data_IF_848902790046
#
_entry.id   IF_848902790046
#
_cell.length_a   1.000
_cell.length_b   1.000
_cell.length_c   1.000
_cell.angle_alpha   90.00
_cell.angle_beta   90.00
_cell.angle_gamma   90.00
#
_symmetry.space_group_name_H-M   'P 1'
#
loop_
_entity.id
_entity.type
_entity.pdbx_description
1 polymer ?
#
# COMPACT_ATOMS: atom_id res chain seq x y z
N UNK A 1 24.97 -4.66 -11.34
CA UNK A 1 23.68 -4.11 -11.86
C UNK A 1 24.10 -3.02 -10.07
N UNK A 2 23.39 -1.81 -10.30
CA UNK A 2 23.37 -1.01 -9.47
C UNK A 2 22.18 -0.61 -8.20
N UNK A 3 22.00 -1.83 -7.42
CA UNK A 3 20.30 -1.66 -6.86
C UNK A 3 20.26 0.12 -6.36
N UNK A 4 19.51 0.41 -6.30
CA UNK A 4 19.18 1.37 -5.22
C UNK A 4 19.09 1.25 -3.95
N UNK A 5 19.07 2.04 -3.15
CA UNK A 5 18.40 2.04 -1.64
C UNK A 5 17.07 1.00 -1.38
N UNK A 6 16.38 1.92 -1.93
CA UNK A 6 14.94 1.32 -1.84
C UNK A 6 14.88 0.09 -2.45
N UNK A 7 14.95 -0.16 -3.41
CA UNK A 7 14.89 -1.46 -3.90
C UNK A 7 15.86 -2.67 -2.91
N UNK A 8 16.85 -2.18 -2.36
CA UNK A 8 16.98 -3.07 -1.15
C UNK A 8 16.47 -3.07 -0.13
N UNK A 9 15.77 -2.04 0.53
CA UNK A 9 14.80 -1.96 1.74
C UNK A 9 13.50 -3.26 1.35
N UNK A 10 13.10 -2.35 -0.20
CA UNK A 10 11.82 -3.33 -0.44
C UNK A 10 12.34 -5.08 -0.43
N UNK A 11 13.14 -5.14 -1.10
CA UNK A 11 13.65 -6.48 -1.07
C UNK A 11 13.68 -7.27 0.09
N UNK A 12 14.44 -6.39 1.51
CA UNK A 12 14.47 -7.18 2.58
C UNK A 12 13.19 -7.33 3.83
N UNK A 13 12.87 -6.44 3.65
CA UNK A 13 11.38 -6.05 3.67
C UNK A 13 10.30 -7.31 3.17
N UNK A 14 10.47 -7.69 2.03
CA UNK A 14 9.29 -8.42 1.33
C UNK A 14 9.52 -9.81 1.28
N UNK A 15 11.17 -10.06 1.82
CA UNK A 15 11.76 -10.90 2.23
C UNK A 15 11.26 -11.87 3.59
N UNK A 16 10.72 -11.12 4.39
CA UNK A 16 10.10 -11.25 5.55
C UNK A 16 9.59 -12.23 5.49
N UNK A 17 8.09 -12.17 4.79
CA UNK A 17 7.37 -12.67 4.62
C UNK A 17 7.39 -14.59 4.27
N UNK A 18 8.39 -14.67 4.30
CA UNK A 18 9.04 -15.80 3.73
C UNK A 18 9.64 -17.19 4.42
N UNK A 19 10.36 -15.91 5.68
CA UNK A 19 10.99 -16.66 6.67
C UNK A 19 10.06 -17.10 7.86
N UNK A 20 9.40 -16.20 8.55
CA UNK A 20 8.09 -16.69 9.69
C UNK A 20 7.01 -17.01 8.27
N UNK A 21 6.76 -18.27 9.77
CA UNK A 21 5.35 -18.85 9.23
C UNK A 21 4.04 -18.28 10.28
N UNK A 22 4.39 -17.97 11.07
CA UNK A 22 3.63 -16.68 12.18
C UNK A 22 4.06 -15.41 12.01
N UNK A 23 4.01 -14.96 11.09
CA UNK A 23 4.16 -13.32 10.79
C UNK A 23 3.48 -12.72 11.95
N UNK A 24 3.31 -11.94 13.31
CA UNK A 24 2.74 -11.66 13.67
C UNK A 24 2.25 -10.37 13.46
N UNK A 25 1.14 -9.64 13.48
CA UNK A 25 0.08 -7.85 13.39
C UNK A 25 1.47 -7.07 13.50
N UNK A 26 2.24 -7.31 14.30
CA UNK A 26 3.25 -5.97 14.50
C UNK A 26 4.68 -6.37 13.83
N UNK A 27 4.73 -7.25 13.11
CA UNK A 27 5.73 -7.60 11.90
C UNK A 27 5.14 -6.88 10.80
N UNK A 28 3.79 -7.33 10.50
CA UNK A 28 3.37 -6.96 9.49
C UNK A 28 2.83 -5.15 9.40
N UNK A 29 2.35 -4.50 10.67
CA UNK A 29 2.65 -3.05 10.83
C UNK A 29 3.92 -2.35 10.55
N UNK A 30 5.15 -3.09 10.64
CA UNK A 30 6.26 -2.52 10.88
C UNK A 30 6.79 -2.45 9.26
N UNK A 31 6.58 -4.12 8.72
CA UNK A 31 6.55 -4.19 7.05
C UNK A 31 6.13 -2.87 5.91
N UNK A 32 4.42 -2.91 6.36
CA UNK A 32 3.89 -1.89 6.06
C UNK A 32 4.36 -0.33 5.72
N UNK A 33 4.93 -0.14 7.10
CA UNK A 33 5.31 1.15 7.58
C UNK A 33 6.93 1.14 6.57
N UNK A 34 7.58 0.55 6.65
CA UNK A 34 9.01 0.41 6.03
C UNK A 34 8.54 0.57 4.49
N UNK A 35 8.06 -0.61 3.81
CA UNK A 35 7.51 -0.50 2.27
C UNK A 35 6.51 1.26 1.85
N UNK A 36 5.67 2.06 3.19
CA UNK A 36 5.13 3.17 2.79
C UNK A 36 5.76 4.12 2.50
N UNK A 37 7.25 3.69 3.33
CA UNK A 37 8.21 5.55 2.81
C UNK A 37 8.93 4.97 1.57
N UNK A 38 8.52 3.96 0.95
CA UNK A 38 9.51 4.12 -0.41
C UNK A 38 8.60 4.37 -1.08
N UNK A 39 9.24 4.58 -2.33
CA UNK A 39 8.53 4.96 -3.72
C UNK A 39 8.01 3.91 -4.76
N UNK A 40 7.40 3.33 -3.92
CA UNK A 40 7.04 2.24 -4.89
C UNK A 40 5.66 1.93 -4.92
N UNK A 41 4.78 1.79 -5.49
CA UNK A 41 3.18 1.64 -5.97
C UNK A 41 2.96 0.16 -5.66
N UNK A 42 1.81 0.07 -4.74
CA UNK A 42 1.83 -1.73 -4.18
C UNK A 42 1.86 -2.46 -5.72
N UNK A 43 1.29 -2.63 -6.53
CA UNK A 43 1.19 -3.41 -7.87
C UNK A 43 2.76 -3.49 -8.08
N UNK A 44 3.58 -2.79 -7.80
CA UNK A 44 5.31 -3.05 -8.09
C UNK A 44 5.87 -4.06 -6.84
N UNK A 45 5.34 -3.64 -5.51
CA UNK A 45 5.79 -4.45 -4.91
C UNK A 45 5.38 -5.46 -4.75
N UNK A 46 4.08 -6.09 -5.22
CA UNK A 46 3.43 -7.05 -5.48
C UNK A 46 4.35 -7.63 -6.88
N UNK A 47 4.72 -7.11 -8.12
CA UNK A 47 5.76 -7.64 -9.12
C UNK A 47 6.96 -8.37 -8.63
N UNK A 48 7.23 -7.59 -7.37
CA UNK A 48 8.56 -7.70 -6.60
C UNK A 48 8.77 -9.16 -6.19
N UNK A 49 7.65 -9.53 -5.26
CA UNK A 49 7.48 -10.20 -4.45
C UNK A 49 7.64 -11.40 -5.29
N UNK A 50 5.95 -11.52 -6.41
CA UNK A 50 6.06 -12.26 -7.57
C UNK A 50 7.05 -13.08 -8.38
N UNK A 51 7.69 -12.50 -8.93
CA UNK A 51 8.79 -12.62 -10.15
C UNK A 51 9.95 -12.61 -9.48
N UNK A 52 10.90 -11.58 -8.02
CA UNK A 52 11.80 -11.67 -7.85
C UNK A 52 11.83 -12.41 -6.84
N UNK A 53 11.63 -12.61 -5.82
CA UNK A 53 11.36 -13.05 -4.16
C UNK A 53 10.50 -14.28 -4.28
N UNK A 54 9.75 -14.44 -4.66
CA UNK A 54 9.36 -16.47 -4.50
C UNK A 54 9.72 -16.90 -5.00
N UNK A 55 10.49 -17.20 -6.18
CA UNK A 55 11.29 -17.95 -6.85
C UNK A 55 12.59 -18.74 -5.87
N UNK A 56 13.35 -17.46 -5.25
CA UNK A 56 14.21 -17.69 -4.12
C UNK A 56 13.53 -18.55 -3.03
N UNK A 57 12.36 -17.65 -2.44
CA UNK A 57 12.23 -18.13 -1.30
C UNK A 57 10.94 -19.29 -0.93
N UNK A 58 10.43 -19.35 -1.96
CA UNK A 58 9.67 -20.63 -2.02
C UNK A 58 9.49 -21.85 -1.10
N UNK A 59 11.17 -22.41 -1.53
CA UNK A 59 11.50 -23.40 -0.44
C UNK A 59 11.47 -23.22 1.03
N UNK A 60 11.77 -21.82 1.57
CA UNK A 60 11.48 -21.71 3.18
C UNK A 60 9.66 -21.98 3.40
N UNK A 61 9.09 -21.96 2.65
CA UNK A 61 7.25 -22.52 2.52
C UNK A 61 7.52 -24.21 2.94
N UNK A 62 8.31 -24.84 2.07
CA UNK A 62 8.29 -26.30 2.01
C UNK A 62 8.89 -27.10 3.37
N UNK A 63 10.40 -26.12 3.36
CA UNK A 63 10.95 -26.92 4.76
C UNK A 63 10.76 -26.65 5.95
N UNK A 64 10.06 -27.31 6.25
CA UNK A 64 9.64 -27.35 8.11
C UNK A 64 10.50 -26.65 9.42
N UNK A 65 11.71 -27.30 8.74
CA UNK A 65 12.82 -27.48 10.09
C UNK A 65 13.78 -25.62 9.43
N UNK A 66 13.38 -24.70 9.79
CA UNK A 66 14.11 -23.68 10.46
C UNK A 66 15.25 -23.80 10.13
N UNK A 67 15.49 -23.54 8.88
CA UNK A 67 16.99 -22.80 8.15
C UNK A 67 17.17 -21.63 8.15
N UNK A 68 16.56 -20.97 9.08
CA UNK A 68 17.57 -19.77 9.43
C UNK A 68 18.48 -19.25 9.63
N UNK A 69 19.40 -20.28 9.22
CA UNK A 69 21.41 -20.95 9.08
C UNK A 69 21.48 -20.25 7.55
N UNK A 70 20.56 -20.03 6.92
CA UNK A 70 20.90 -19.98 5.40
C UNK A 70 20.53 -18.60 4.87
N UNK A 71 19.55 -17.76 5.79
CA UNK A 71 19.14 -16.74 5.20
C UNK A 71 20.37 -15.55 5.40
N UNK A 72 21.23 -14.82 4.62
CA UNK A 72 21.68 -13.74 4.78
C UNK A 72 21.46 -12.73 3.59
N UNK A 73 21.51 -11.74 3.73
CA UNK A 73 21.14 -10.60 2.79
C UNK A 73 22.13 -10.28 1.66
N UNK A 74 23.36 -10.60 1.87
CA UNK A 74 24.02 -10.95 0.90
C UNK A 74 24.04 -11.92 -0.12
N UNK A 75 23.64 -13.47 0.34
CA UNK A 75 23.30 -14.03 -0.60
C UNK A 75 22.06 -14.05 -0.98
N UNK A 76 21.11 -13.78 -0.58
CA UNK A 76 19.73 -13.08 -0.72
C UNK A 76 19.56 -12.25 -2.60
N UNK A 77 20.43 -11.37 -2.03
CA UNK A 77 21.10 -10.28 -3.20
C UNK A 77 21.58 -10.50 -4.54
N UNK A 78 22.70 -11.51 -4.29
CA UNK A 78 23.48 -12.10 -5.14
C UNK A 78 22.73 -13.30 -6.18
N UNK A 79 21.52 -13.56 -5.51
CA UNK A 79 20.44 -14.68 -6.17
C UNK A 79 19.39 -13.58 -7.04
N UNK A 80 18.76 -12.95 -6.49
CA UNK A 80 18.29 -11.78 -6.85
C UNK A 80 18.94 -11.24 -8.19
N UNK A 81 20.03 -10.93 -8.30
CA UNK A 81 21.04 -10.50 -8.98
C UNK A 81 21.12 -11.25 -10.15
N UNK A 82 21.66 -12.78 -10.11
CA UNK A 82 21.76 -13.37 -11.03
C UNK A 82 20.40 -13.91 -11.70
N UNK A 83 19.58 -13.74 -11.06
CA UNK A 83 17.77 -14.03 -12.30
C UNK A 83 17.76 -12.66 -12.83
N UNK A 84 17.71 -11.21 -12.16
CA UNK A 84 17.72 -10.16 -13.19
C UNK A 84 18.43 -10.20 -14.42
N UNK A 85 19.73 -10.93 -13.97
CA UNK A 85 20.77 -10.51 -14.82
C UNK A 85 20.68 -11.49 -16.09
N UNK A 86 19.95 -12.86 -16.16
CA UNK A 86 19.53 -13.97 -16.15
C UNK A 86 19.16 -14.14 -18.18
N UNK A 87 19.79 -14.05 -18.77
CA UNK A 87 19.96 -14.81 -20.53
C UNK A 87 18.36 -15.27 -20.95
N UNK A 88 17.56 -14.35 -21.28
CA UNK A 88 15.59 -14.41 -21.72
C UNK A 88 16.16 -16.18 -22.00
N UNK A 89 16.45 -16.84 -23.08
CA UNK A 89 16.72 -18.33 -23.53
C UNK A 89 16.45 -19.36 -21.43
N UNK A 90 17.15 -18.75 -20.89
CA UNK A 90 17.15 -19.87 -19.42
C UNK A 90 15.73 -19.21 -18.72
N UNK A 91 15.68 -17.84 -19.04
CA UNK A 91 14.07 -17.79 -18.23
C UNK A 91 13.31 -18.07 -18.95
N UNK A 92 13.21 -18.05 -20.53
CA UNK A 92 12.13 -19.12 -20.76
C UNK A 92 11.85 -20.64 -21.19
N UNK A 93 13.08 -21.30 -19.72
CA UNK A 93 12.98 -22.63 -19.58
C UNK A 93 12.65 -23.00 -18.63
N UNK A 94 12.93 -21.79 -16.95
CA UNK A 94 12.08 -21.90 -16.12
C UNK A 94 10.83 -21.15 -15.73
N UNK A 95 10.16 -20.53 -16.62
CA UNK A 95 8.62 -19.97 -16.31
C UNK A 95 8.02 -20.85 -16.07
N UNK A 96 8.26 -22.50 -16.59
CA UNK A 96 7.05 -23.38 -16.33
C UNK A 96 6.96 -24.18 -15.38
N UNK A 97 8.17 -24.47 -14.75
CA UNK A 97 8.20 -25.04 -13.50
C UNK A 97 8.01 -23.55 -12.26
N UNK A 98 8.33 -22.73 -12.68
CA UNK A 98 7.69 -20.95 -11.46
C UNK A 98 6.39 -20.92 -11.42
N UNK A 99 5.89 -21.58 -12.52
CA UNK A 99 4.38 -20.55 -12.70
C UNK A 99 3.31 -21.98 -12.09
N UNK A 100 3.62 -23.43 -12.44
CA UNK A 100 3.46 -24.39 -11.36
C UNK A 100 3.62 -24.40 -9.95
N UNK A 101 4.61 -23.53 -9.70
CA UNK A 101 5.19 -23.95 -7.82
C UNK A 101 4.19 -22.51 -7.78
N UNK A 102 4.05 -21.33 -7.88
CA UNK A 102 3.54 -20.64 -7.95
C UNK A 102 1.67 -20.30 -7.61
N UNK A 103 1.68 -21.94 -8.80
CA UNK A 103 0.23 -22.01 -8.50
C UNK A 103 -0.04 -23.00 -7.51
N UNK A 104 0.89 -23.46 -6.91
CA UNK A 104 0.67 -24.76 -5.92
C UNK A 104 0.98 -23.67 -4.52
N UNK A 105 1.73 -22.88 -4.05
CA UNK A 105 2.43 -22.22 -3.60
C UNK A 105 2.13 -20.57 -2.81
N UNK A 106 1.80 -20.33 -4.34
CA UNK A 106 1.09 -18.34 -4.24
C UNK A 106 0.10 -18.37 -3.37
N UNK A 107 -0.41 -19.15 -3.01
CA UNK A 107 -1.72 -18.89 -1.63
C UNK A 107 -1.15 -18.49 -0.78
N UNK A 108 0.15 -19.15 -0.08
CA UNK A 108 1.26 -19.04 1.11
C UNK A 108 1.56 -17.99 1.21
N UNK A 109 2.43 -17.29 -0.19
CA UNK A 109 2.72 -16.02 -0.18
C UNK A 109 1.46 -14.85 -0.03
N UNK A 110 0.74 -14.87 -0.67
CA UNK A 110 -0.51 -14.14 -0.37
C UNK A 110 -1.13 -14.12 0.65
N UNK A 111 -1.15 -15.60 1.16
CA UNK A 111 -2.21 -15.49 2.28
C UNK A 111 -1.23 -14.67 3.94
N UNK A 112 0.40 -14.33 3.74
CA UNK A 112 1.38 -13.64 4.46
C UNK A 112 1.64 -12.04 3.83
N UNK A 113 1.19 -11.83 2.71
CA UNK A 113 0.90 -10.79 1.94
C UNK A 113 0.11 -9.90 2.11
N UNK A 114 -1.18 -10.26 2.23
CA UNK A 114 -2.64 -9.91 2.65
C UNK A 114 -2.45 -9.00 4.24
N UNK A 115 -2.03 -9.48 4.95
CA UNK A 115 -2.01 -8.61 6.00
C UNK A 115 -1.27 -6.83 5.79
N UNK A 116 -0.14 -7.14 5.31
CA UNK A 116 0.69 -5.82 4.67
C UNK A 116 0.01 -5.15 4.03
N UNK A 117 -0.31 -5.60 3.34
CA UNK A 117 -1.24 -4.88 2.25
C UNK A 117 -2.57 -4.39 2.54
N UNK A 118 -3.19 -4.71 3.40
CA UNK A 118 -4.42 -4.16 3.89
C UNK A 118 -3.93 -2.74 4.60
N UNK A 119 -2.73 -2.78 5.91
CA UNK A 119 -2.23 -1.70 6.33
C UNK A 119 -1.27 -0.68 5.16
N UNK A 120 -0.70 -1.22 4.18
CA UNK A 120 -0.42 -0.17 3.07
C UNK A 120 -1.73 0.39 2.70
N UNK A 121 -2.59 -0.15 2.12
CA UNK A 121 -3.83 0.79 2.04
C UNK A 121 -3.71 1.70 2.85
N UNK A 122 -4.68 1.46 4.06
CA UNK A 122 -4.96 2.01 5.23
C UNK A 122 -3.97 3.20 5.44
N UNK A 123 -2.43 3.34 5.10
CA UNK A 123 -1.64 4.27 4.87
C UNK A 123 -1.45 5.32 4.21
N UNK A 124 -2.14 4.72 2.94
CA UNK A 124 -2.09 6.10 1.40
C UNK A 124 -3.59 6.33 1.43
N UNK A 125 -4.54 6.11 2.20
CA UNK A 125 -5.57 6.42 2.28
C UNK A 125 -5.44 7.32 2.77
N UNK A 126 -5.46 8.60 2.65
CA UNK A 126 -6.28 10.03 2.90
C UNK A 126 -7.03 9.95 4.13
N UNK A 127 -6.75 10.59 5.08
CA UNK A 127 -8.07 10.38 6.12
C UNK A 127 -9.11 10.80 6.13
N UNK A 128 -10.37 10.09 6.02
CA UNK A 128 -11.97 10.18 5.61
C UNK A 128 -12.33 11.02 6.65
N UNK A 129 -11.56 12.18 7.32
CA UNK A 129 -12.05 12.72 8.11
C UNK A 129 -11.52 14.53 7.42
N UNK A 130 -11.25 14.75 6.55
CA UNK A 130 -10.80 15.36 5.78
C UNK A 130 -12.03 16.34 4.51
N UNK A 131 -13.08 15.07 4.49
CA UNK A 131 -13.68 15.05 3.37
C UNK A 131 -15.32 16.00 3.63
N UNK A 132 -15.38 16.25 5.01
CA UNK A 132 -16.37 17.39 5.43
C UNK A 132 -16.08 18.51 5.41
N UNK A 133 -15.83 19.89 4.08
CA UNK A 133 -15.61 20.88 4.06
C UNK A 133 -16.95 21.52 3.74
N UNK A 134 -17.66 22.16 5.01
CA UNK A 134 -19.10 22.76 4.18
C UNK A 134 -18.47 23.77 2.64
N UNK A 135 -19.17 23.39 1.72
CA UNK A 135 -18.87 23.79 0.51
C UNK A 135 -19.13 25.32 0.76
N UNK A 136 -18.29 26.12 1.00
CA UNK A 136 -18.67 27.52 1.27
C UNK A 136 -19.16 28.64 -0.31
N UNK A 137 -20.39 28.70 -0.06
CA UNK A 137 -21.15 29.00 -1.26
C UNK A 137 -20.49 30.62 -2.08
N UNK A 138 -19.77 30.55 -2.52
CA UNK A 138 -19.18 31.96 -2.97
C UNK A 138 -19.88 32.17 -4.48
N UNK A 139 -20.94 32.28 -4.35
CA UNK A 139 -21.57 32.93 -5.29
C UNK A 139 -22.39 34.03 -5.24
N UNK A 140 -21.99 34.90 -6.29
CA UNK A 140 -22.52 35.97 -7.11
C UNK A 140 -23.68 36.46 -6.52
N UNK A 141 -23.48 37.89 -5.97
CA UNK A 141 -23.91 39.33 -6.47
C UNK A 141 -23.17 40.13 -7.01
N UNK A 142 -23.37 40.50 -7.91
CA UNK A 142 -24.23 41.27 -8.66
C UNK A 142 -24.72 42.72 -8.18
N UNK A 143 -23.80 43.87 -8.67
CA UNK A 143 -24.24 44.89 -8.68
C UNK A 143 -25.66 46.01 -9.12
N UNK A 144 -25.93 46.14 -8.81
CA UNK A 144 -27.03 46.77 -8.95
C UNK A 144 -27.24 48.18 -8.28
N UNK A 145 -27.79 49.34 -8.92
CA UNK A 145 -27.53 50.68 -8.50
C UNK A 145 -28.94 51.57 -7.65
N UNK A 146 -27.85 52.39 -6.61
CA UNK A 146 -29.30 53.02 -6.02
C UNK A 146 -30.40 53.74 -6.93
N UNK A 147 -31.54 54.10 -5.73
CA UNK A 147 -32.47 55.54 -5.46
C UNK A 147 -33.34 55.24 -5.07
N UNK A 148 -33.42 56.02 -3.61
CA UNK A 148 -34.41 56.88 -3.21
C UNK A 148 -35.53 56.50 -2.37
N UNK A 149 -35.02 57.02 -0.85
CA UNK A 149 -36.69 56.65 -0.46
C UNK A 149 -37.32 57.57 -0.28
N UNK A 150 -38.70 57.69 0.24
CA UNK A 150 -38.54 57.93 1.75
C UNK A 150 -39.32 57.44 3.15
N UNK A 151 -39.11 58.24 3.98
CA UNK A 151 -39.97 57.50 5.26
C UNK A 151 -41.34 57.50 5.57
N UNK A 152 -41.96 56.65 6.59
CA UNK A 152 -42.96 56.75 7.41
C UNK A 152 -43.12 55.30 7.83
N UNK A 153 -43.55 55.21 9.18
CA UNK A 153 -44.18 55.54 10.26
C UNK A 153 -45.11 54.79 10.45
N UNK A 154 -44.84 54.77 12.11
CA UNK A 154 -46.65 53.43 12.68
C UNK A 154 -46.27 52.77 13.98
N UNK A 155 -45.94 52.77 14.55
CA UNK A 155 -46.93 52.35 15.97
C UNK A 155 -47.69 51.47 16.29
N UNK A 156 -46.91 50.50 16.91
CA UNK A 156 -47.66 49.61 17.73
C UNK A 156 -49.85 48.84 17.77
N UNK A 157 -49.07 47.45 18.07
CA UNK A 157 -50.14 46.48 19.29
C UNK A 157 -49.63 45.29 19.48
N UNK A 158 -49.42 44.61 20.44
CA UNK A 158 -50.23 44.49 21.68
C UNK A 158 -51.19 43.67 21.37
N UNK A 159 -51.38 42.16 22.08
CA UNK A 159 -52.38 40.92 22.29
C UNK A 159 -52.46 39.70 21.86
N UNK A 160 -52.49 39.09 21.92
CA UNK A 160 -52.40 38.08 23.14
C UNK A 160 -53.28 36.34 22.92
N UNK A 161 -53.33 35.68 23.92
CA UNK A 161 -54.08 34.43 23.81
C UNK A 161 -53.57 33.26 22.92
N UNK A 162 -53.54 31.86 23.55
CA UNK A 162 -54.03 31.34 24.92
C UNK A 162 -54.46 30.40 24.40
N UNK A 163 -54.03 28.71 24.62
CA UNK A 163 -55.13 27.78 25.18
C UNK A 163 -53.55 26.32 24.79
#
# INVERSE_FOLDING_TARGET
MTWTDQEKIAYRELSILFLDRDMFDAEADLIARNLSELDFTIPHLEYMLRYNIFPILCGNFLCLLGEWVGFSEPPLFRRIEARLTRPLWLSMTMWLPELLIWWALGWMAKSQWAPVRERLVNIHKPPSHFLNVPQLDLGRAGSETRKHGPANGGRAKRQAKGR
#
